data_IF_036745973232
#
_entry.id   IF_036745973232
#
_cell.length_a   1.000
_cell.length_b   1.000
_cell.length_c   1.000
_cell.angle_alpha   90.00
_cell.angle_beta   90.00
_cell.angle_gamma   90.00
#
_symmetry.space_group_name_H-M   'P 1'
#
loop_
_entity.id
_entity.type
_entity.pdbx_description
1 polymer ?
#
# COMPACT_ATOMS: atom_id res chain seq x y z
N UNK A 1 -5.63 -5.13 -17.45
CA UNK A 1 -5.58 -5.36 -16.08
C UNK A 1 -7.08 -4.47 -15.81
N UNK A 2 -8.12 -4.95 -14.74
CA UNK A 2 -9.17 -4.54 -14.65
C UNK A 2 -9.30 -3.50 -13.34
N UNK A 3 -9.31 -2.22 -13.27
CA UNK A 3 -9.07 -1.63 -12.89
C UNK A 3 -10.39 -0.25 -12.59
N UNK A 4 -10.54 0.11 -11.10
CA UNK A 4 -11.41 0.99 -10.58
C UNK A 4 -10.50 2.55 -10.79
N UNK A 5 -10.59 3.64 -11.20
CA UNK A 5 -10.00 4.76 -10.78
C UNK A 5 -11.14 5.50 -10.19
N UNK A 6 -11.02 6.36 -9.10
CA UNK A 6 -11.71 7.07 -8.54
C UNK A 6 -11.31 8.30 -8.65
N UNK A 7 -11.80 9.27 -8.80
CA UNK A 7 -11.73 11.00 -9.33
C UNK A 7 -12.58 11.69 -8.02
N UNK A 8 -11.85 12.51 -7.40
CA UNK A 8 -12.67 13.26 -6.53
C UNK A 8 -11.94 14.78 -6.52
N UNK A 9 -12.83 15.71 -5.99
CA UNK A 9 -11.82 17.00 -5.34
C UNK A 9 -11.41 16.58 -4.05
N UNK A 10 -10.41 16.56 -3.29
CA UNK A 10 -10.03 16.67 -1.48
C UNK A 10 -10.70 18.07 -0.80
N UNK A 11 -11.10 18.88 -1.29
CA UNK A 11 -11.29 20.10 -0.45
C UNK A 11 -13.10 19.86 -0.65
N UNK A 12 -13.82 18.99 -1.10
CA UNK A 12 -15.31 19.01 -1.24
C UNK A 12 -15.38 17.45 -0.49
N UNK A 13 -14.78 16.46 -1.35
CA UNK A 13 -15.19 14.59 -0.63
C UNK A 13 -14.52 14.11 -0.15
N UNK A 14 -13.63 14.56 0.60
CA UNK A 14 -12.04 13.80 0.92
C UNK A 14 -12.37 12.67 1.73
N UNK A 15 -13.48 12.72 2.78
CA UNK A 15 -13.69 11.63 3.48
C UNK A 15 -14.52 10.47 2.77
N UNK A 16 -15.33 11.00 1.78
CA UNK A 16 -16.37 10.14 1.91
C UNK A 16 -15.51 9.02 -0.01
N UNK A 17 -14.67 9.96 -0.70
CA UNK A 17 -13.63 9.07 -1.07
C UNK A 17 -13.11 7.97 -0.40
N UNK A 18 -12.22 8.37 0.43
CA UNK A 18 -11.25 7.25 1.23
C UNK A 18 -12.18 6.09 1.88
N UNK A 19 -13.16 6.49 2.59
CA UNK A 19 -14.55 5.85 3.06
C UNK A 19 -14.74 4.53 1.47
N UNK A 20 -14.71 5.26 0.54
CA UNK A 20 -15.36 4.29 -0.44
C UNK A 20 -14.13 3.33 -1.15
N UNK A 21 -12.85 4.27 -1.24
CA UNK A 21 -11.76 3.96 -1.88
C UNK A 21 -11.76 1.91 -0.57
N UNK A 22 -11.67 2.39 0.49
CA UNK A 22 -11.30 1.13 1.61
C UNK A 22 -12.43 -0.17 1.19
N UNK A 23 -13.98 0.17 0.80
CA UNK A 23 -14.56 -1.03 0.54
C UNK A 23 -14.18 -1.14 -0.46
N UNK A 24 -13.97 -0.46 -1.85
CA UNK A 24 -13.72 -1.07 -2.78
C UNK A 24 -12.36 -1.81 -2.57
N UNK A 25 -11.26 -1.44 -2.42
CA UNK A 25 -10.40 -2.50 -1.73
C UNK A 25 -10.69 -3.41 -1.07
N UNK A 26 -11.09 -3.51 -0.15
CA UNK A 26 -11.50 -4.72 0.26
C UNK A 26 -12.43 -5.97 -0.51
N UNK A 27 -13.29 -4.97 -1.37
CA UNK A 27 -13.60 -6.09 -2.33
C UNK A 27 -13.15 -6.91 -3.79
N UNK A 28 -12.53 -5.78 -4.65
CA UNK A 28 -11.63 -5.94 -5.41
C UNK A 28 -10.19 -5.91 -5.41
N UNK A 29 -9.20 -5.93 -4.37
CA UNK A 29 -8.19 -5.46 -4.09
C UNK A 29 -7.89 -4.43 -4.01
N UNK A 30 -6.95 -4.20 -3.45
CA UNK A 30 -5.99 -2.78 -3.50
C UNK A 30 -4.90 -2.22 -4.54
N UNK A 31 -4.35 -3.40 -5.60
CA UNK A 31 -3.92 -3.62 -6.83
C UNK A 31 -4.69 -3.12 -7.83
N UNK A 32 -6.08 -3.01 -7.84
CA UNK A 32 -7.14 -2.92 -8.74
C UNK A 32 -7.75 -1.83 -8.67
N UNK A 33 -7.67 -1.03 -7.22
CA UNK A 33 -8.45 0.69 -6.86
C UNK A 33 -7.17 1.19 -6.43
N UNK A 34 -7.57 2.61 -7.70
CA UNK A 34 -6.42 3.82 -8.15
C UNK A 34 -7.14 4.82 -7.33
N UNK A 35 -6.61 5.33 -6.39
CA UNK A 35 -7.65 7.10 -6.44
C UNK A 35 -6.59 8.26 -6.46
N UNK A 36 -6.84 9.34 -6.73
CA UNK A 36 -5.87 10.74 -6.89
C UNK A 36 -4.69 10.28 -6.88
N UNK A 37 -4.39 11.59 -7.47
CA UNK A 37 -2.52 11.85 -8.04
C UNK A 37 -1.84 12.75 -7.67
N UNK A 38 -2.07 12.28 -6.32
CA UNK A 38 -1.34 13.19 -5.31
C UNK A 38 0.04 12.40 -5.18
N UNK A 39 0.80 12.93 -6.13
CA UNK A 39 2.09 11.96 -6.57
C UNK A 39 2.53 12.19 -7.10
N UNK A 40 2.78 12.99 -8.22
CA UNK A 40 3.29 13.17 -9.11
C UNK A 40 4.96 13.38 -9.31
N UNK A 41 6.13 12.39 -9.66
CA UNK A 41 7.03 12.56 -9.19
C UNK A 41 7.96 13.73 -9.54
N UNK A 42 8.69 14.90 -8.69
CA UNK A 42 8.92 15.80 -9.57
C UNK A 42 9.54 15.87 -11.06
N UNK A 43 9.63 16.54 -11.81
CA UNK A 43 10.20 16.38 -13.48
C UNK A 43 9.41 15.37 -14.58
N UNK A 44 8.22 15.11 -13.53
CA UNK A 44 7.27 14.03 -14.52
C UNK A 44 6.64 14.83 -15.34
N UNK A 45 6.11 14.57 -16.99
CA UNK A 45 4.75 15.71 -17.43
C UNK A 45 3.51 15.13 -16.85
N UNK A 46 2.61 16.11 -16.34
CA UNK A 46 1.70 15.82 -15.46
C UNK A 46 0.69 15.20 -16.32
N UNK A 47 -0.05 15.78 -17.69
CA UNK A 47 -0.87 15.55 -18.02
C UNK A 47 -0.42 14.03 -18.75
N UNK A 48 0.52 13.10 -19.09
CA UNK A 48 1.03 12.07 -19.26
C UNK A 48 0.81 11.32 -18.49
N UNK A 49 1.10 11.75 -16.89
CA UNK A 49 1.03 10.42 -15.77
C UNK A 49 -0.42 10.23 -15.65
N UNK A 50 -1.54 11.40 -15.18
CA UNK A 50 -2.90 11.10 -15.78
C UNK A 50 -3.41 10.08 -16.93
N UNK A 51 -3.05 10.45 -17.94
CA UNK A 51 -2.90 9.76 -19.20
C UNK A 51 -2.52 8.44 -19.03
N UNK A 52 -1.94 8.11 -18.22
CA UNK A 52 -0.99 6.69 -18.04
C UNK A 52 -2.52 5.73 -17.16
N UNK A 53 -2.40 6.35 -15.94
CA UNK A 53 -3.44 6.09 -14.68
C UNK A 53 -4.70 5.81 -15.22
N UNK A 54 -5.20 6.56 -16.19
CA UNK A 54 -6.59 6.69 -16.38
C UNK A 54 -6.84 5.50 -17.61
N UNK A 55 -5.69 5.60 -18.91
CA UNK A 55 -5.83 4.52 -19.96
C UNK A 55 -5.71 3.45 -18.94
N UNK A 56 -5.12 3.14 -17.86
CA UNK A 56 -5.07 1.61 -17.23
C UNK A 56 -5.91 1.00 -16.42
N UNK A 57 -7.45 1.88 -16.41
CA UNK A 57 -8.59 1.59 -15.60
C UNK A 57 -9.92 1.49 -16.57
N UNK A 58 -10.51 0.47 -16.50
CA UNK A 58 -12.07 0.16 -17.10
C UNK A 58 -12.92 0.89 -16.73
N UNK A 59 -12.87 1.35 -15.61
CA UNK A 59 -14.13 1.77 -15.05
C UNK A 59 -13.81 3.15 -13.64
N UNK A 60 -14.32 4.63 -14.38
CA UNK A 60 -14.24 5.61 -13.29
C UNK A 60 -15.23 5.82 -12.37
N UNK A 61 -14.86 5.98 -11.00
CA UNK A 61 -15.77 7.01 -10.51
C UNK A 61 -15.92 8.01 -10.39
N UNK A 62 -16.25 8.94 -10.12
CA UNK A 62 -16.28 10.91 -10.43
C UNK A 62 -17.36 10.94 -8.99
N UNK A 63 -16.54 11.00 -7.91
CA UNK A 63 -16.60 11.89 -6.62
C UNK A 63 -17.30 13.50 -6.56
N UNK A 64 -18.60 13.20 -6.35
CA UNK A 64 -18.99 14.67 -6.58
C UNK A 64 -20.24 15.13 -5.10
N UNK A 65 -18.90 15.85 -4.64
CA UNK A 65 -19.94 16.58 -3.13
C UNK A 65 -20.21 18.28 -3.23
N UNK A 66 -20.95 18.87 -2.43
CA UNK A 66 -21.70 20.09 -2.18
C UNK A 66 -21.06 20.93 -3.41
N UNK A 67 -19.66 21.20 -3.08
CA UNK A 67 -19.01 22.33 -3.52
C UNK A 67 -18.36 21.83 -5.20
N UNK A 68 -18.22 20.68 -5.34
CA UNK A 68 -17.49 19.95 -6.83
C UNK A 68 -18.20 21.23 -7.88
N UNK A 69 -19.18 21.69 -8.19
CA UNK A 69 -20.04 22.70 -8.93
C UNK A 69 -18.60 23.88 -9.35
N UNK A 70 -18.93 24.61 -7.86
CA UNK A 70 -18.29 25.76 -7.81
C UNK A 70 -16.91 26.16 -7.02
N UNK A 71 -16.30 25.25 -6.73
CA UNK A 71 -14.69 25.14 -6.22
C UNK A 71 -13.77 25.97 -7.37
N UNK A 72 -13.82 26.97 -6.42
CA UNK A 72 -12.68 27.63 -6.51
C UNK A 72 -11.06 27.82 -6.39
N UNK A 73 -10.43 27.98 -7.29
CA UNK A 73 -8.79 28.09 -7.05
C UNK A 73 -8.69 29.84 -6.26
N UNK A 74 -7.00 29.83 -6.02
CA UNK A 74 -6.70 30.51 -5.19
C UNK A 74 -6.85 32.10 -6.13
N UNK A 75 -6.73 31.91 -6.83
CA UNK A 75 -7.70 33.83 -7.41
C UNK A 75 -8.64 33.59 -7.69
N UNK A 76 -10.28 32.64 -7.12
CA UNK A 76 -11.25 32.58 -7.32
C UNK A 76 -11.77 32.45 -8.30
N UNK A 77 -11.13 31.87 -9.47
CA UNK A 77 -11.58 31.07 -10.55
C UNK A 77 -12.35 29.75 -10.03
N UNK A 78 -13.28 29.25 -11.21
CA UNK A 78 -14.33 28.14 -10.84
C UNK A 78 -13.10 27.16 -11.23
N UNK A 79 -13.09 25.90 -9.96
CA UNK A 79 -11.38 24.95 -11.28
C UNK A 79 -12.26 24.33 -11.67
N UNK A 80 -13.47 23.98 -12.15
CA UNK A 80 -13.72 23.15 -13.72
C UNK A 80 -13.42 24.13 -15.10
N UNK A 81 -13.55 25.05 -14.80
CA UNK A 81 -13.52 26.22 -15.92
C UNK A 81 -11.64 26.28 -16.02
N UNK A 82 -10.56 25.70 -15.38
CA UNK A 82 -9.34 25.42 -15.50
C UNK A 82 -8.98 24.45 -16.30
N UNK A 83 -8.67 23.83 -17.59
CA UNK A 83 -8.56 23.36 -18.34
C UNK A 83 -6.65 22.46 -18.04
N UNK A 84 -6.62 22.94 -16.59
CA UNK A 84 -4.96 22.26 -16.15
C UNK A 84 -5.47 21.37 -14.56
N UNK A 85 -6.88 21.33 -14.34
CA UNK A 85 -7.81 21.39 -13.12
C UNK A 85 -7.45 19.55 -13.39
N UNK A 86 -6.97 18.61 -12.45
CA UNK A 86 -7.28 17.55 -12.12
C UNK A 86 -7.88 16.79 -12.61
N UNK A 87 -9.16 17.12 -11.55
CA UNK A 87 -10.98 16.44 -11.89
C UNK A 87 -11.09 16.48 -13.50
N UNK A 88 -11.31 17.89 -13.96
CA UNK A 88 -11.63 17.61 -15.35
C UNK A 88 -10.59 17.22 -16.44
N UNK A 89 -9.36 17.12 -16.08
CA UNK A 89 -8.49 16.23 -17.25
C UNK A 89 -8.96 14.61 -16.87
N UNK A 90 -8.76 14.46 -15.89
CA UNK A 90 -9.04 12.80 -15.54
C UNK A 90 -10.62 12.48 -16.38
N UNK A 91 -11.81 13.45 -15.87
CA UNK A 91 -13.06 13.09 -15.92
C UNK A 91 -13.48 13.15 -17.80
N UNK A 92 -12.72 14.19 -18.30
CA UNK A 92 -12.48 14.22 -19.71
C UNK A 92 -11.83 12.92 -20.53
N UNK A 93 -10.93 12.79 -19.77
CA UNK A 93 -10.18 11.62 -20.24
C UNK A 93 -11.13 10.49 -20.62
N UNK A 94 -11.88 9.69 -19.11
CA UNK A 94 -12.99 9.13 -18.74
C UNK A 94 -13.99 8.71 -19.92
N UNK A 95 -14.23 10.31 -19.68
CA UNK A 95 -15.46 9.98 -21.29
C UNK A 95 -15.20 10.10 -22.42
N UNK A 96 -14.15 10.66 -22.88
CA UNK A 96 -13.42 10.53 -24.22
C UNK A 96 -13.48 8.99 -24.50
N UNK A 97 -12.86 8.15 -23.59
CA UNK A 97 -12.38 6.60 -23.87
C UNK A 97 -13.55 5.79 -23.51
N UNK A 98 -14.16 6.54 -23.50
CA UNK A 98 -15.81 5.53 -23.62
C UNK A 98 -16.25 4.67 -22.51
N UNK A 99 -15.15 4.97 -21.38
CA UNK A 99 -15.40 3.93 -20.24
C UNK A 99 -16.39 3.91 -19.55
N UNK A 100 -17.54 2.77 -19.16
CA UNK A 100 -18.25 4.04 -17.29
C UNK A 100 -17.61 4.78 -16.65
N UNK A 101 -17.94 5.54 -17.33
CA UNK A 101 -18.02 6.71 -15.58
C UNK A 101 -19.39 6.90 -14.77
N UNK A 102 -19.68 6.75 -13.82
CA UNK A 102 -20.09 6.80 -12.20
C UNK A 102 -20.09 7.70 -11.58
N UNK A 103 -20.79 8.96 -12.17
CA UNK A 103 -20.75 10.19 -11.23
C UNK A 103 -21.43 9.09 -9.55
N UNK A 104 -21.07 9.63 -8.59
CA UNK A 104 -21.43 9.03 -7.20
C UNK A 104 -21.47 10.49 -6.26
N UNK A 105 -22.86 10.68 -6.19
CA UNK A 105 -22.71 12.08 -5.37
C UNK A 105 -22.95 11.59 -3.23
N UNK A 106 -22.16 12.44 -2.77
CA UNK A 106 -21.82 12.57 -1.39
C UNK A 106 -22.52 13.69 -0.90
N UNK A 107 -22.75 13.60 0.42
CA UNK A 107 -22.70 14.64 1.39
C UNK A 107 -24.14 15.62 0.82
N UNK A 108 -25.27 14.98 0.27
CA UNK A 108 -26.59 15.19 -0.19
C UNK A 108 -25.91 16.53 -1.33
N UNK A 109 -25.50 16.29 -2.36
CA UNK A 109 -24.70 16.80 -3.34
C UNK A 109 -25.77 16.55 -4.10
N UNK A 110 -26.11 17.26 -5.55
CA UNK A 110 -27.10 17.27 -6.77
C UNK A 110 -26.28 17.02 -8.29
N UNK A 111 -26.45 16.42 -8.88
CA UNK A 111 -26.12 16.16 -10.28
C UNK A 111 -26.43 17.68 -10.64
N UNK A 112 -24.85 18.02 -11.60
CA UNK A 112 -24.64 19.38 -12.60
C UNK A 112 -25.35 18.86 -13.47
N UNK A 113 -25.91 20.26 -14.19
CA UNK A 113 -26.79 20.36 -15.85
C UNK A 113 -25.79 20.58 -16.53
N UNK A 114 -25.88 20.24 -17.44
CA UNK A 114 -24.81 20.25 -18.77
C UNK A 114 -25.04 21.31 -19.03
N UNK A 115 -25.72 22.39 -18.79
CA UNK A 115 -25.54 23.88 -18.91
C UNK A 115 -24.21 24.44 -18.20
N UNK A 116 -24.47 23.61 -16.77
CA UNK A 116 -23.27 24.41 -16.03
C UNK A 116 -21.92 23.45 -16.14
N UNK A 117 -21.58 22.42 -16.92
CA UNK A 117 -20.30 21.83 -17.50
C UNK A 117 -19.67 22.56 -18.39
N UNK A 118 -18.15 22.92 -17.91
CA UNK A 118 -17.82 22.70 -19.45
C UNK A 118 -17.47 22.03 -20.50
N UNK A 119 -17.14 22.27 -21.94
CA UNK A 119 -17.38 21.13 -22.90
C UNK A 119 -17.06 19.97 -22.62
N UNK A 120 -15.86 19.56 -22.13
CA UNK A 120 -15.43 18.10 -22.11
C UNK A 120 -15.63 17.09 -20.90
N UNK A 121 -16.65 17.88 -20.28
CA UNK A 121 -17.40 17.48 -19.31
C UNK A 121 -19.24 17.30 -18.97
N UNK A 122 -19.87 17.49 -20.11
CA UNK A 122 -20.87 17.76 -20.42
C UNK A 122 -21.26 16.12 -20.60
N UNK A 123 -20.67 15.07 -20.92
CA UNK A 123 -21.28 13.75 -21.08
C UNK A 123 -21.50 13.52 -19.75
N UNK A 124 -20.71 13.80 -18.72
CA UNK A 124 -20.99 13.38 -17.15
C UNK A 124 -22.47 13.98 -16.91
N UNK A 125 -22.82 14.51 -17.52
CA UNK A 125 -24.26 15.18 -16.87
C UNK A 125 -25.67 13.85 -17.62
N UNK A 126 -24.87 13.46 -18.47
CA UNK A 126 -26.11 12.50 -19.25
C UNK A 126 -25.71 10.79 -18.43
N UNK A 127 -24.88 10.65 -17.25
CA UNK A 127 -24.49 9.54 -16.74
C UNK A 127 -25.54 9.05 -15.64
N UNK A 128 -25.83 8.36 -15.89
CA UNK A 128 -26.78 7.50 -14.15
C UNK A 128 -26.20 7.73 -13.14
N UNK A 129 -26.22 8.88 -12.12
CA UNK A 129 -25.38 8.84 -10.70
C UNK A 129 -26.09 7.96 -9.79
N UNK A 130 -25.66 7.44 -8.75
CA UNK A 130 -25.65 6.77 -7.55
C UNK A 130 -25.00 7.83 -6.27
N UNK A 131 -26.10 8.39 -5.36
CA UNK A 131 -26.23 8.49 -4.55
C UNK A 131 -25.53 7.81 -2.87
N UNK A 132 -24.35 8.35 -2.49
CA UNK A 132 -24.33 7.70 -0.80
C UNK A 132 -24.58 8.67 -0.13
N UNK A 133 -26.47 8.45 0.54
CA UNK A 133 -26.54 9.14 1.81
C UNK A 133 -25.37 8.83 3.18
N UNK A 134 -25.80 10.03 4.03
CA UNK A 134 -24.53 9.95 5.09
C UNK A 134 -25.22 9.09 6.50
N UNK A 135 -26.64 8.80 6.16
CA UNK A 135 -27.46 7.59 7.27
C UNK A 135 -26.94 6.81 6.72
N UNK A 136 -27.01 6.01 5.67
CA UNK A 136 -27.12 4.67 4.38
C UNK A 136 -26.42 4.33 3.95
N UNK A 137 -25.00 5.10 4.02
CA UNK A 137 -23.51 5.04 3.57
C UNK A 137 -23.46 3.56 3.35
N UNK A 138 -23.32 2.57 4.48
CA UNK A 138 -22.41 1.56 4.03
C UNK A 138 -23.89 0.74 2.93
N UNK A 139 -24.97 0.54 2.90
CA UNK A 139 -26.07 0.33 2.11
C UNK A 139 -25.60 0.46 0.63
N UNK A 140 -25.44 2.21 0.50
CA UNK A 140 -25.70 2.43 -0.97
C UNK A 140 -24.13 2.18 -1.45
N UNK A 141 -23.31 2.24 -0.19
CA UNK A 141 -21.95 1.75 -1.20
C UNK A 141 -21.73 0.61 -1.34
N UNK A 142 -22.15 -0.58 -0.88
CA UNK A 142 -22.54 -2.00 -1.18
C UNK A 142 -23.75 -2.07 -2.22
N UNK A 143 -23.88 -1.96 -2.67
CA UNK A 143 -25.11 -1.13 -4.28
C UNK A 143 -23.81 -1.16 -5.13
N UNK A 144 -23.46 0.16 -4.94
CA UNK A 144 -22.31 0.42 -5.78
C UNK A 144 -21.27 -0.60 -6.18
N UNK A 145 -20.93 -1.31 -5.30
CA UNK A 145 -19.82 -2.13 -5.66
C UNK A 145 -20.61 -3.50 -6.13
N UNK A 146 -21.73 -3.59 -5.81
CA UNK A 146 -22.61 -4.90 -6.69
C UNK A 146 -22.48 -4.86 -7.87
N UNK A 147 -22.77 -3.64 -8.23
CA UNK A 147 -23.30 -3.05 -9.75
C UNK A 147 -21.36 -3.03 -9.97
N UNK A 148 -20.68 -2.29 -9.79
CA UNK A 148 -19.33 -2.79 -10.32
C UNK A 148 -18.76 -4.21 -9.96
N UNK A 149 -19.07 -5.09 -9.49
CA UNK A 149 -19.06 -6.12 -9.77
C UNK A 149 -19.65 -6.95 -10.71
N UNK A 150 -20.55 -7.06 -11.64
CA UNK A 150 -21.53 -6.69 -13.07
C UNK A 150 -20.88 -6.04 -13.89
N UNK A 151 -19.76 -5.32 -13.76
CA UNK A 151 -19.00 -4.48 -15.37
C UNK A 151 -17.99 -5.84 -15.67
N UNK A 152 -18.34 -6.12 -17.45
CA UNK A 152 -17.70 -6.37 -18.14
C UNK A 152 -15.99 -6.61 -17.97
N UNK A 153 -15.46 -5.17 -17.42
CA UNK A 153 -14.58 -5.22 -17.16
C UNK A 153 -13.94 -5.73 -16.18
N UNK A 154 -14.42 -5.64 -14.95
CA UNK A 154 -14.42 -5.62 -13.39
C UNK A 154 -15.00 -7.61 -13.36
N UNK A 155 -15.53 -8.12 -13.98
CA UNK A 155 -15.77 -9.56 -14.23
C UNK A 155 -14.82 -10.62 -14.33
N UNK A 156 -13.56 -10.26 -15.47
CA UNK A 156 -12.56 -11.04 -16.04
C UNK A 156 -11.46 -11.43 -14.97
N UNK A 157 -11.35 -12.50 -14.76
CA UNK A 157 -10.15 -13.26 -14.03
C UNK A 157 -10.30 -13.32 -12.06
N UNK A 158 -11.03 -13.97 -11.70
CA UNK A 158 -11.18 -15.14 -10.81
C UNK A 158 -11.01 -16.47 -11.04
N UNK A 159 -10.58 -16.92 -12.41
CA UNK A 159 -10.07 -18.17 -12.62
C UNK A 159 -9.22 -18.47 -13.72
N UNK A 160 -8.14 -18.22 -13.43
CA UNK A 160 -7.11 -18.76 -13.89
C UNK A 160 -6.80 -20.06 -13.24
N UNK A 161 -7.08 -20.73 -14.03
CA UNK A 161 -6.89 -22.32 -13.40
C UNK A 161 -5.29 -22.89 -13.46
N UNK A 162 -5.04 -22.89 -12.51
CA UNK A 162 -3.74 -23.33 -12.65
C UNK A 162 -3.33 -24.46 -14.07
N UNK A 163 -2.43 -24.13 -15.13
CA UNK A 163 -2.45 -25.11 -16.35
C UNK A 163 -1.80 -26.43 -15.60
N UNK A 164 -2.26 -27.10 -15.43
CA UNK A 164 -1.80 -28.70 -15.10
C UNK A 164 -0.52 -28.83 -16.16
N UNK A 165 -0.29 -28.58 -17.16
CA UNK A 165 0.82 -28.80 -17.75
C UNK A 165 2.36 -28.30 -17.18
N UNK A 166 1.94 -27.40 -16.56
CA UNK A 166 3.09 -26.99 -16.28
C UNK A 166 4.02 -27.76 -15.00
N UNK A 167 3.18 -28.58 -14.20
CA UNK A 167 3.89 -29.71 -13.36
C UNK A 167 4.57 -30.65 -14.01
N UNK A 168 4.13 -30.82 -15.09
CA UNK A 168 5.12 -31.81 -16.03
C UNK A 168 6.77 -32.05 -16.41
N UNK A 169 6.71 -30.37 -16.39
CA UNK A 169 8.03 -30.18 -17.05
C UNK A 169 9.39 -30.02 -15.70
N UNK A 170 8.86 -30.17 -14.28
CA UNK A 170 9.69 -29.93 -13.24
C UNK A 170 10.30 -31.43 -13.01
N UNK A 171 10.05 -32.68 -13.41
CA UNK A 171 10.08 -33.71 -13.42
C UNK A 171 11.37 -34.49 -13.77
N UNK A 172 11.89 -33.39 -14.15
CA UNK A 172 13.38 -34.49 -15.15
C UNK A 172 14.42 -33.54 -15.12
N UNK A 173 14.57 -33.04 -14.15
CA UNK A 173 16.36 -32.04 -13.94
C UNK A 173 17.42 -32.24 -12.39
N UNK A 174 16.97 -33.02 -12.04
CA UNK A 174 17.44 -33.39 -10.81
C UNK A 174 17.80 -35.04 -10.67
N UNK A 175 19.02 -35.27 -12.17
CA UNK A 175 19.89 -36.39 -12.61
C UNK A 175 21.32 -35.65 -13.25
N UNK A 176 21.91 -34.93 -12.42
CA UNK A 176 23.22 -34.60 -12.81
C UNK A 176 23.69 -33.84 -11.28
N UNK A 177 24.81 -33.82 -11.69
CA UNK A 177 25.79 -33.34 -10.40
C UNK A 177 25.98 -34.40 -9.02
N UNK A 178 26.46 -35.47 -9.32
CA UNK A 178 27.16 -35.81 -8.01
C UNK A 178 28.99 -36.25 -8.02
N UNK A 179 29.62 -35.12 -8.14
CA UNK A 179 30.77 -34.94 -8.37
C UNK A 179 31.57 -33.34 -7.65
N UNK A 180 31.25 -32.48 -6.43
CA UNK A 180 31.59 -31.68 -5.86
C UNK A 180 31.68 -32.02 -4.57
N UNK A 181 32.25 -32.59 -3.94
CA UNK A 181 32.60 -33.24 -2.28
C UNK A 181 34.18 -32.51 -1.90
N UNK A 182 34.78 -32.89 -3.38
CA UNK A 182 36.46 -33.01 -3.21
C UNK A 182 36.98 -31.59 -2.81
N UNK A 183 36.36 -29.92 -3.32
CA UNK A 183 37.16 -29.11 -3.44
C UNK A 183 36.56 -28.39 -1.92
N UNK A 184 35.83 -28.58 -1.14
CA UNK A 184 35.55 -28.12 -0.26
C UNK A 184 36.51 -28.98 1.37
N UNK A 185 36.59 -29.82 1.28
CA UNK A 185 37.52 -30.20 2.25
C UNK A 185 38.95 -29.79 2.27
N UNK A 186 39.32 -29.20 1.47
CA UNK A 186 41.02 -29.19 1.57
C UNK A 186 40.95 -27.49 1.82
N UNK A 187 40.19 -26.56 1.51
CA UNK A 187 40.01 -24.68 2.25
C UNK A 187 39.19 -24.99 3.45
N UNK A 188 38.98 -26.07 4.20
CA UNK A 188 38.24 -26.07 5.72
C UNK A 188 39.60 -26.55 6.56
N UNK A 189 40.32 -26.86 5.70
CA UNK A 189 41.86 -27.47 6.53
C UNK A 189 42.78 -26.67 6.44
N UNK A 190 42.87 -25.67 5.81
CA UNK A 190 44.28 -24.30 5.74
C UNK A 190 43.55 -24.10 6.33
N UNK A 191 42.86 -23.35 6.79
CA UNK A 191 42.02 -22.54 7.73
C UNK A 191 41.80 -22.45 9.14
N UNK A 192 41.72 -23.91 9.50
CA UNK A 192 41.77 -24.35 10.52
C UNK A 192 43.78 -24.75 11.30
N UNK A 193 44.54 -24.47 10.32
CA UNK A 193 46.12 -24.46 10.60
C UNK A 193 46.23 -23.20 11.42
N UNK A 194 45.85 -22.19 10.46
CA UNK A 194 46.09 -20.67 10.70
C UNK A 194 45.87 -20.04 12.14
N UNK A 195 44.76 -20.61 12.68
CA UNK A 195 44.10 -20.34 14.15
C UNK A 195 45.02 -20.31 15.51
N UNK A 196 46.03 -21.28 14.89
CA UNK A 196 46.56 -21.29 16.84
C UNK A 196 48.05 -21.08 17.15
N UNK A 197 47.88 -19.93 17.25
CA UNK A 197 49.39 -19.29 18.14
C UNK A 197 48.70 -17.75 18.38
N UNK A 198 48.90 -17.47 19.96
CA UNK A 198 49.40 -16.32 20.23
C UNK A 198 47.98 -15.24 20.69
N UNK A 199 47.52 -15.94 22.37
CA UNK A 199 46.90 -14.97 22.68
C UNK A 199 47.76 -13.69 23.35
N UNK A 200 46.50 -12.49 23.70
CA UNK A 200 46.27 -11.41 24.87
C UNK A 200 45.61 -10.68 24.66
N UNK A 201 44.27 -10.55 25.95
CA UNK A 201 42.97 -9.62 25.50
C UNK A 201 43.92 -8.21 26.28
N UNK A 202 43.11 -7.22 26.19
CA UNK A 202 41.92 -6.84 27.22
C UNK A 202 40.26 -6.91 25.54
N UNK A 203 39.52 -6.91 26.97
CA UNK A 203 38.21 -6.72 26.69
C UNK A 203 37.82 -5.39 26.54
N UNK A 204 37.06 -4.42 26.04
CA UNK A 204 35.64 -5.14 25.70
C UNK A 204 34.85 -4.64 23.91
N UNK A 205 34.44 -5.67 23.34
CA UNK A 205 33.33 -5.27 23.16
C UNK A 205 32.26 -6.59 22.73
N UNK A 206 31.59 -7.07 23.71
CA UNK A 206 30.45 -8.09 23.22
C UNK A 206 29.19 -7.33 21.98
N UNK A 207 28.73 -8.51 21.28
CA UNK A 207 27.19 -8.44 21.11
C UNK A 207 27.12 -7.43 19.47
N UNK A 208 27.82 -7.59 18.40
CA UNK A 208 27.15 -7.51 17.30
C UNK A 208 26.80 -8.57 16.34
N UNK A 209 27.76 -9.60 15.93
CA UNK A 209 27.37 -10.49 15.33
C UNK A 209 26.56 -11.46 15.64
N UNK A 210 26.42 -11.51 17.22
CA UNK A 210 25.45 -12.74 17.54
C UNK A 210 23.70 -12.40 17.05
N UNK A 211 23.38 -11.21 16.94
CA UNK A 211 22.03 -10.76 16.74
C UNK A 211 21.37 -10.81 15.26
N UNK A 212 22.21 -11.21 14.50
CA UNK A 212 22.39 -10.63 13.12
C UNK A 212 21.52 -12.16 12.40
N UNK A 213 21.83 -13.08 12.74
CA UNK A 213 21.51 -14.18 12.04
C UNK A 213 19.92 -14.56 12.61
N UNK A 214 19.73 -14.60 14.11
CA UNK A 214 17.99 -14.62 14.59
C UNK A 214 17.32 -13.51 14.28
N UNK A 215 17.78 -12.59 13.53
CA UNK A 215 16.29 -11.51 13.29
C UNK A 215 15.76 -11.47 12.29
N UNK A 216 16.72 -12.10 11.34
CA UNK A 216 16.63 -11.92 9.60
C UNK A 216 15.24 -12.91 9.45
N UNK A 217 14.41 -12.57 8.38
CA UNK A 217 13.12 -13.45 7.67
C UNK A 217 11.87 -12.30 8.59
N UNK A 218 10.53 -13.26 8.19
CA UNK A 218 9.66 -12.50 8.44
C UNK A 218 8.66 -12.76 9.82
N UNK A 219 8.13 -11.62 10.45
CA UNK A 219 7.48 -11.47 11.63
C UNK A 219 6.32 -11.46 11.60
N UNK A 220 5.11 -11.74 12.45
CA UNK A 220 4.07 -11.68 12.84
C UNK A 220 3.40 -11.08 13.82
N UNK A 221 2.42 -9.90 13.96
CA UNK A 221 1.85 -10.18 15.09
C UNK A 221 0.36 -9.87 14.72
N UNK A 222 -0.60 -10.09 15.58
CA UNK A 222 -1.99 -9.57 15.69
C UNK A 222 -1.71 -8.24 16.63
N UNK A 223 -2.55 -7.12 16.18
CA UNK A 223 -2.46 -5.47 16.66
C UNK A 223 -3.29 -4.81 17.23
N UNK A 224 -3.81 -4.91 18.54
CA UNK A 224 -5.10 -4.20 18.90
C UNK A 224 -4.68 -2.79 19.30
N UNK A 225 -5.18 -1.69 18.14
CA UNK A 225 -5.03 -0.22 18.47
C UNK A 225 -5.62 0.21 19.38
N UNK A 226 -5.61 1.50 20.00
CA UNK A 226 -6.49 2.28 21.04
C UNK A 226 -7.70 2.43 20.51
N UNK A 227 -8.22 2.59 19.11
CA UNK A 227 -9.32 2.48 18.92
C UNK A 227 -10.24 1.12 18.86
N UNK A 228 -9.66 -0.30 19.04
CA UNK A 228 -10.36 -1.67 19.06
C UNK A 228 -10.23 -2.21 17.88
N UNK A 229 -9.52 -1.36 16.89
CA UNK A 229 -9.20 -1.90 15.79
C UNK A 229 -8.20 -3.04 15.45
N UNK A 230 -8.25 -4.36 15.28
CA UNK A 230 -7.03 -5.63 15.11
C UNK A 230 -6.94 -5.32 13.67
N UNK A 231 -5.29 -5.50 13.45
CA UNK A 231 -4.93 -5.68 12.01
C UNK A 231 -3.97 -6.95 12.50
N UNK A 232 -3.34 -7.72 11.42
CA UNK A 232 -2.14 -8.83 11.19
C UNK A 232 -1.40 -7.61 10.75
N UNK A 233 -0.57 -7.22 11.28
CA UNK A 233 1.22 -6.78 10.83
C UNK A 233 1.96 -7.59 11.06
N UNK A 234 2.65 -7.18 9.40
CA UNK A 234 3.69 -8.34 8.84
C UNK A 234 4.85 -7.36 8.90
N UNK A 235 6.15 -7.88 9.46
CA UNK A 235 7.32 -7.49 9.20
C UNK A 235 8.50 -8.19 8.48
N UNK A 236 9.62 -7.74 8.08
CA UNK A 236 10.36 -8.56 7.26
C UNK A 236 11.53 -7.77 7.88
N UNK A 237 12.70 -8.19 7.96
CA UNK A 237 13.45 -7.83 9.00
C UNK A 237 14.96 -8.38 7.96
N UNK A 238 16.02 -7.42 7.41
CA UNK A 238 17.14 -7.22 6.42
C UNK A 238 18.57 -6.92 7.23
N UNK A 239 18.89 -7.41 8.39
CA UNK A 239 20.39 -6.97 8.90
C UNK A 239 21.39 -6.84 8.18
N UNK A 240 21.87 -5.77 8.48
CA UNK A 240 23.73 -5.71 7.50
C UNK A 240 24.04 -4.90 8.59
N UNK A 241 25.31 -5.24 9.13
CA UNK A 241 26.30 -4.83 10.37
C UNK A 241 25.26 -4.05 11.45
N UNK A 242 25.09 -3.05 11.54
CA UNK A 242 24.28 -1.95 12.94
C UNK A 242 22.91 -2.07 12.33
N UNK A 243 23.06 -1.55 10.97
CA UNK A 243 21.68 -1.42 10.29
C UNK A 243 20.36 -1.98 10.23
N UNK A 244 19.57 -1.80 10.54
CA UNK A 244 18.30 -2.44 9.48
C UNK A 244 17.20 -2.59 8.80
N UNK A 245 17.36 -3.20 7.99
CA UNK A 245 16.48 -2.78 6.33
C UNK A 245 15.20 -3.79 6.46
N UNK A 246 14.60 -3.61 5.82
CA UNK A 246 12.97 -4.04 5.21
C UNK A 246 12.36 -3.65 5.49
N UNK A 247 11.09 -4.21 6.06
CA UNK A 247 9.68 -3.79 6.14
C UNK A 247 8.69 -4.09 6.85
N UNK A 248 8.10 -2.87 7.27
CA UNK A 248 6.91 -3.06 8.83
C UNK A 248 5.71 -2.76 8.13
N UNK A 249 4.56 -3.47 8.07
CA UNK A 249 3.19 -3.30 8.01
C UNK A 249 2.47 -1.79 9.44
N UNK A 250 2.06 -1.00 8.60
CA UNK A 250 0.96 -0.60 9.52
C UNK A 250 -0.64 -0.48 9.06
N UNK A 251 -1.25 -0.90 9.89
CA UNK A 251 -2.73 -0.76 9.40
C UNK A 251 -2.95 -1.64 8.40
N UNK A 252 -2.06 -2.82 8.35
CA UNK A 252 -1.77 -3.88 7.69
C UNK A 252 -1.02 -3.85 5.81
N UNK A 253 -0.99 -2.34 5.94
CA UNK A 253 -0.13 -1.59 4.52
C UNK A 253 1.51 -1.53 4.78
N UNK A 254 2.12 -2.59 4.01
CA UNK A 254 3.42 -2.68 4.11
C UNK A 254 4.18 -1.07 3.48
N UNK A 255 5.29 -0.74 4.54
CA UNK A 255 6.14 0.36 4.24
C UNK A 255 7.23 0.07 4.47
N UNK A 256 8.34 1.13 3.84
CA UNK A 256 9.83 0.55 4.31
C UNK A 256 10.07 1.04 5.60
N UNK A 257 10.88 0.27 5.70
CA UNK A 257 11.70 0.55 7.37
C UNK A 257 12.68 1.80 6.84
N UNK A 258 12.61 3.10 7.70
CA UNK A 258 13.77 3.90 7.84
C UNK A 258 14.18 4.58 8.89
N UNK A 259 15.32 4.48 8.84
CA UNK A 259 16.68 5.00 10.28
C UNK A 259 16.38 3.58 11.13
N UNK A 260 16.77 2.36 10.15
CA UNK A 260 16.35 0.96 10.75
C UNK A 260 17.85 0.97 11.68
N UNK A 261 18.41 0.57 13.12
CA UNK A 261 19.69 0.67 14.20
C UNK A 261 19.19 -0.98 15.05
N UNK A 262 20.25 -1.67 14.93
CA UNK A 262 20.37 -2.44 15.89
C UNK A 262 21.03 -2.14 17.21
N UNK A 263 20.88 -2.26 18.07
CA UNK A 263 21.99 -1.94 19.31
C UNK A 263 21.51 -2.34 20.97
N UNK A 264 22.42 -2.79 21.08
CA UNK A 264 22.05 -3.90 22.11
C UNK A 264 21.31 -5.18 22.76
N UNK A 265 21.00 -5.97 21.95
CA UNK A 265 19.79 -6.82 21.55
C UNK A 265 18.55 -6.11 21.09
N UNK A 266 18.32 -5.37 21.15
CA UNK A 266 17.48 -4.03 20.50
C UNK A 266 16.97 -3.48 19.00
N UNK A 267 15.86 -3.42 18.33
CA UNK A 267 16.11 -2.72 17.29
C UNK A 267 15.09 -1.67 17.22
N UNK A 268 15.59 -0.61 16.35
CA UNK A 268 15.00 0.64 16.11
C UNK A 268 14.68 0.84 15.02
N UNK A 269 13.39 1.36 14.80
CA UNK A 269 13.13 1.87 13.49
C UNK A 269 12.13 2.70 13.05
N UNK A 270 11.55 3.15 12.33
CA UNK A 270 10.72 4.23 11.49
C UNK A 270 10.04 3.69 10.40
N UNK A 271 8.98 4.16 10.39
CA UNK A 271 7.85 3.88 9.54
C UNK A 271 7.34 5.09 9.12
N UNK A 272 7.36 5.90 7.65
CA UNK A 272 6.69 7.20 7.64
C UNK A 272 5.49 6.56 6.76
N UNK A 273 4.56 7.24 6.46
CA UNK A 273 3.24 7.56 6.10
C UNK A 273 2.72 8.47 6.01
N UNK A 274 1.85 8.86 5.28
CA UNK A 274 1.22 9.85 5.03
C UNK A 274 -0.16 10.02 5.62
N UNK A 275 -1.05 10.60 6.40
CA UNK A 275 -1.72 11.37 7.37
C UNK A 275 -2.75 12.81 6.66
N UNK A 276 -3.51 12.22 5.68
CA UNK A 276 -4.66 13.51 5.39
C UNK A 276 -5.37 13.58 6.35
N UNK A 277 -5.16 15.46 7.00
CA UNK A 277 -5.98 15.62 7.33
C UNK A 277 -7.18 16.84 6.84
N UNK A 278 -8.04 17.26 7.65
CA UNK A 278 -8.87 19.07 6.63
C UNK A 278 -7.59 19.73 6.67
N UNK A 279 -6.54 20.24 7.29
CA UNK A 279 -5.65 20.98 7.41
C UNK A 279 -4.49 20.69 6.86
N UNK A 280 -4.60 19.72 5.38
CA UNK A 280 -3.68 19.18 4.54
C UNK A 280 -2.75 17.79 4.58
N UNK A 281 -2.24 17.35 4.06
CA UNK A 281 -1.41 16.24 4.45
C UNK A 281 0.22 16.57 5.33
N UNK A 282 -0.06 15.42 5.72
CA UNK A 282 1.38 15.72 7.24
C UNK A 282 1.65 14.45 7.09
N UNK A 283 3.34 14.31 6.38
CA UNK A 283 3.97 13.62 6.79
C UNK A 283 3.60 12.48 8.29
N UNK A 284 3.60 11.23 8.37
CA UNK A 284 4.08 11.09 9.98
C UNK A 284 4.88 9.98 10.06
N UNK A 285 4.76 9.93 11.18
CA UNK A 285 5.85 8.80 11.31
C UNK A 285 5.93 7.69 12.92
N UNK A 286 5.73 6.53 12.54
CA UNK A 286 5.72 5.83 13.45
C UNK A 286 7.07 5.22 13.99
N UNK A 287 7.47 5.45 15.40
CA UNK A 287 9.23 4.69 15.79
C UNK A 287 8.34 3.72 16.68
N UNK A 288 9.29 2.27 16.28
CA UNK A 288 9.36 0.95 16.61
C UNK A 288 10.45 0.38 17.92
N UNK A 289 10.66 0.77 18.94
CA UNK A 289 11.64 -0.10 19.10
C UNK A 289 10.87 -1.85 19.78
N UNK A 290 11.63 -2.37 19.18
CA UNK A 290 11.85 -3.94 19.75
C UNK A 290 12.57 -5.17 20.23
N UNK A 291 12.47 -5.49 21.69
CA UNK A 291 13.28 -6.61 22.10
C UNK A 291 12.99 -7.57 21.52
N UNK A 292 14.54 -8.58 21.35
CA UNK A 292 14.35 -9.64 20.58
C UNK A 292 14.36 -10.53 21.65
N UNK A 293 13.60 -11.37 21.67
CA UNK A 293 13.77 -12.81 22.83
C UNK A 293 13.44 -13.98 22.34
N UNK A 294 14.48 -14.71 21.46
CA UNK A 294 14.30 -16.01 20.78
C UNK A 294 13.19 -15.29 19.46
N UNK A 295 12.30 -16.54 19.47
CA UNK A 295 11.46 -16.39 18.73
C UNK A 295 10.18 -15.17 18.80
N UNK A 296 10.29 -14.23 19.36
CA UNK A 296 9.73 -13.42 20.24
C UNK A 296 9.91 -12.04 19.56
N UNK A 297 9.82 -10.61 19.20
CA UNK A 297 9.99 -9.75 19.35
C UNK A 297 8.86 -9.05 20.14
N UNK A 298 9.10 -8.57 21.40
CA UNK A 298 8.29 -7.36 22.19
C UNK A 298 8.58 -6.00 21.63
N UNK A 299 7.32 -5.60 20.85
CA UNK A 299 7.26 -4.24 20.05
C UNK A 299 6.99 -3.46 20.94
N UNK A 300 7.31 -2.02 21.04
CA UNK A 300 6.80 -0.81 21.24
C UNK A 300 6.45 0.20 20.68
N UNK A 301 5.44 0.56 19.89
CA UNK A 301 5.05 1.20 18.56
C UNK A 301 4.70 2.94 19.31
N UNK A 302 5.12 4.08 19.12
CA UNK A 302 4.79 5.20 20.03
C UNK A 302 4.61 6.32 18.20
N UNK A 303 3.40 6.96 18.11
CA UNK A 303 2.98 7.53 17.30
C UNK A 303 3.89 9.22 17.17
N UNK A 304 4.16 9.71 16.26
CA UNK A 304 4.13 11.37 16.74
C UNK A 304 3.51 12.39 17.19
N UNK A 305 2.40 11.69 17.67
CA UNK A 305 1.15 12.63 18.31
C UNK A 305 1.48 12.86 19.62
N UNK A 306 2.41 12.20 19.92
CA UNK A 306 2.77 11.76 21.74
C UNK A 306 1.22 10.81 21.99
N UNK A 307 0.84 10.30 21.43
CA UNK A 307 -0.28 8.93 22.10
C UNK A 307 0.51 7.94 23.04
N UNK A 308 -0.50 7.33 23.99
CA UNK A 308 0.43 6.48 24.82
C UNK A 308 1.13 5.60 23.69
N UNK A 309 2.49 5.00 24.23
CA UNK A 309 3.17 3.71 23.23
C UNK A 309 2.02 2.70 23.42
N UNK A 310 2.13 1.53 22.16
CA UNK A 310 1.35 0.57 21.86
C UNK A 310 2.36 -0.65 22.22
N UNK A 311 2.15 -1.43 23.16
CA UNK A 311 2.86 -3.07 23.14
C UNK A 311 2.23 -4.05 22.76
N UNK A 312 2.80 -4.58 22.15
CA UNK A 312 2.99 -6.28 20.92
C UNK A 312 3.79 -6.88 21.04
N UNK A 313 3.44 -8.19 20.75
CA UNK A 313 4.47 -9.26 20.33
C UNK A 313 4.42 -9.46 18.81
N UNK A 314 5.58 -9.96 18.68
CA UNK A 314 5.60 -10.75 17.23
C UNK A 314 6.53 -11.77 16.88
N UNK A 315 5.43 -12.88 16.48
CA UNK A 315 6.48 -13.97 16.61
C UNK A 315 6.53 -14.37 14.96
N UNK A 316 8.32 -15.10 15.28
CA UNK A 316 8.83 -15.74 13.94
C UNK A 316 7.67 -16.58 12.72
N UNK A 317 7.28 -16.12 11.39
CA UNK A 317 6.93 -16.83 10.96
C UNK A 317 7.99 -17.55 10.44
N UNK A 318 7.48 -18.94 10.53
CA UNK A 318 8.19 -20.42 10.63
C UNK A 318 8.29 -20.96 8.73
N UNK A 319 9.08 -21.30 8.38
CA UNK A 319 8.68 -21.62 7.30
C UNK A 319 8.10 -23.18 7.14
N UNK A 320 6.77 -23.06 7.48
CA UNK A 320 5.64 -23.48 7.11
C UNK A 320 4.56 -22.54 6.56
N UNK A 321 4.30 -23.09 5.39
CA UNK A 321 3.44 -22.41 4.70
C UNK A 321 3.57 -21.33 3.96
N UNK A 322 4.63 -21.04 3.01
CA UNK A 322 4.64 -20.44 1.56
C UNK A 322 5.26 -20.21 0.74
N UNK A 323 4.85 -21.58 -0.01
CA UNK A 323 5.21 -21.82 -1.85
C UNK A 323 4.10 -20.82 -2.32
N UNK A 324 4.22 -19.57 -2.45
CA UNK A 324 4.13 -18.45 -3.38
C UNK A 324 2.78 -18.80 -4.15
N UNK A 325 1.66 -18.21 -4.42
CA UNK A 325 0.95 -17.73 -5.09
C UNK A 325 -0.07 -16.53 -4.74
#
# INVERSE_FOLDING_TARGET
>A
MSAIFISYRRDDSAPYAGRLYDRLCARFGADRVFMDVDGIPPGVDFVAHIGAKVASCDTMIAVIGKKWLEARDGNGQRRLDDPHDFVVLEVAQGLQRGIPVIPVLVGGASMPRAADLPDPLRGLAQREAVSLRDDEFHRDANTLITVLAKLPGLQRRSTDKIDPRQERLQRHTKALIWKAPLVFALVAFAIWWQGRRESQRPAPITTHAAIAQPLTGAWGAEVTYHWNAKHKEAFFFQPEGNRLYGTASFLGLKRGIDDGKIEGGEIFFSVRFQEDSASGTRERKNYYGGKIAGNEIRFRLQDDRGSPPLEFIATRVGEAGQTLR
#
